data_IF_781843045140
#
_entry.id   IF_781843045140
#
_cell.length_a   1.000
_cell.length_b   1.000
_cell.length_c   1.000
_cell.angle_alpha   90.00
_cell.angle_beta   90.00
_cell.angle_gamma   90.00
#
_symmetry.space_group_name_H-M   'P 1'
#
loop_
_entity.id
_entity.type
_entity.pdbx_description
1 polymer ?
#
# COMPACT_ATOMS: atom_id res chain seq x y z
N UNK A 1 -3.14 -2.39 -3.67
CA UNK A 1 -3.11 -3.05 -4.96
C UNK A 1 -4.73 -3.57 -5.17
N UNK A 2 -5.67 -2.94 -4.42
CA UNK A 2 -6.99 -2.81 -5.20
C UNK A 2 -7.15 -2.84 -6.71
N UNK A 3 -7.88 -3.59 -7.50
CA UNK A 3 -8.20 -3.53 -8.78
C UNK A 3 -9.07 -1.90 -9.14
N UNK A 4 -9.86 -1.38 -8.09
CA UNK A 4 -10.80 -0.56 -8.29
C UNK A 4 -10.39 0.84 -8.44
N UNK A 5 -8.91 0.79 -8.32
CA UNK A 5 -8.39 1.90 -7.63
C UNK A 5 -7.23 2.43 -8.67
N UNK A 6 -7.60 3.56 -9.90
CA UNK A 6 -6.74 4.09 -10.57
C UNK A 6 -6.60 5.39 -9.55
N UNK A 7 -5.37 5.42 -9.38
CA UNK A 7 -4.26 6.89 -8.42
C UNK A 7 -4.34 8.16 -9.40
N UNK A 8 -3.93 7.76 -10.74
CA UNK A 8 -4.07 8.68 -11.47
C UNK A 8 -5.21 9.46 -11.62
N UNK A 9 -6.51 8.76 -11.89
CA UNK A 9 -7.46 9.23 -12.27
C UNK A 9 -7.91 9.83 -10.76
N UNK A 10 -7.86 9.25 -9.67
CA UNK A 10 -8.44 9.73 -8.36
C UNK A 10 -7.53 10.90 -7.94
N UNK A 11 -6.29 11.23 -8.19
CA UNK A 11 -5.42 12.85 -7.62
C UNK A 11 -5.55 13.50 -8.78
N UNK A 12 -6.21 13.13 -10.17
CA UNK A 12 -5.76 14.45 -10.94
C UNK A 12 -4.25 14.20 -11.61
N UNK A 13 -3.33 13.27 -11.57
CA UNK A 13 -2.15 12.81 -11.75
C UNK A 13 -1.61 12.47 -13.23
N UNK A 14 -0.80 13.19 -13.33
CA UNK A 14 -0.70 12.93 -15.17
C UNK A 14 0.82 11.94 -15.17
N UNK A 15 1.08 11.38 -16.23
CA UNK A 15 2.96 10.31 -16.25
C UNK A 15 4.05 11.35 -15.93
N UNK A 16 4.40 10.82 -14.79
CA UNK A 16 5.77 11.28 -14.28
C UNK A 16 5.58 11.98 -12.94
N UNK A 17 4.73 12.43 -12.95
CA UNK A 17 4.51 13.46 -11.43
C UNK A 17 4.24 12.73 -10.41
N UNK A 18 3.95 11.80 -10.10
CA UNK A 18 4.39 10.72 -8.69
C UNK A 18 5.00 9.57 -9.02
N UNK A 19 5.78 9.14 -8.07
CA UNK A 19 5.81 7.78 -8.03
C UNK A 19 4.66 6.95 -6.98
N UNK A 20 4.16 5.69 -7.46
CA UNK A 20 3.12 5.20 -6.82
C UNK A 20 3.64 3.78 -6.29
N UNK A 21 3.82 3.84 -5.04
CA UNK A 21 3.99 2.65 -4.33
C UNK A 21 2.36 1.67 -3.99
N UNK A 22 2.41 0.77 -4.24
CA UNK A 22 0.90 -0.27 -4.09
C UNK A 22 1.26 -1.78 -3.18
N UNK A 23 0.47 -2.15 -2.49
CA UNK A 23 0.75 -3.48 -1.89
C UNK A 23 -1.06 -3.51 -1.72
N UNK A 24 -0.70 -4.91 -1.02
CA UNK A 24 -1.74 -5.66 -0.31
C UNK A 24 -2.41 -4.64 0.93
N UNK A 25 -3.56 -4.19 0.96
CA UNK A 25 -4.07 -3.37 2.39
C UNK A 25 -3.06 -2.28 2.47
N UNK A 26 -2.25 -1.21 1.41
CA UNK A 26 -1.67 -0.11 1.90
C UNK A 26 -1.20 -0.14 3.04
N UNK A 27 -0.20 -0.86 3.00
CA UNK A 27 0.68 -1.13 4.32
C UNK A 27 2.20 -0.73 4.15
N UNK A 28 2.27 0.16 5.35
CA UNK A 28 3.51 0.09 5.45
C UNK A 28 4.97 -0.14 5.89
N UNK A 29 4.89 -1.55 4.90
CA UNK A 29 5.67 -2.42 5.47
C UNK A 29 7.36 -2.21 4.96
N UNK A 30 8.58 -2.95 5.46
CA UNK A 30 10.23 -2.30 5.08
C UNK A 30 10.30 -1.94 3.75
N UNK A 31 9.82 -2.82 2.52
CA UNK A 31 9.80 -2.51 1.44
C UNK A 31 8.80 -1.40 0.74
N UNK A 32 8.35 -0.56 1.60
CA UNK A 32 7.51 0.57 1.66
C UNK A 32 8.39 1.43 1.98
N UNK A 33 9.04 1.22 3.09
CA UNK A 33 9.59 2.09 4.05
C UNK A 33 11.15 2.31 2.85
N UNK A 34 11.47 1.03 3.11
CA UNK A 34 12.55 0.97 1.76
C UNK A 34 12.48 2.16 0.68
N UNK A 35 11.68 1.78 -0.16
CA UNK A 35 11.06 2.34 -1.59
C UNK A 35 11.22 3.92 -0.97
N UNK A 36 10.00 4.53 -0.23
CA UNK A 36 10.15 5.82 -0.20
C UNK A 36 11.39 6.70 0.27
N UNK A 37 12.24 5.70 1.30
CA UNK A 37 13.47 6.41 1.39
C UNK A 37 14.43 6.89 0.52
N UNK A 38 14.33 6.05 -0.36
CA UNK A 38 14.70 6.03 -1.93
C UNK A 38 14.05 7.51 -2.60
N UNK A 39 13.01 7.48 -2.76
CA UNK A 39 11.99 8.33 -3.21
C UNK A 39 12.25 9.92 -2.61
N UNK A 40 12.58 9.61 -1.05
CA UNK A 40 12.29 11.42 -0.61
C UNK A 40 14.28 11.58 -0.81
N UNK A 41 14.81 10.81 0.08
CA UNK A 41 16.36 11.35 0.06
C UNK A 41 17.31 11.08 -1.11
N UNK A 42 17.13 10.15 -2.11
CA UNK A 42 17.50 10.51 -3.27
C UNK A 42 16.94 10.83 -4.98
N UNK A 43 15.07 10.92 -4.65
CA UNK A 43 14.96 11.32 -5.68
C UNK A 43 14.09 12.77 -5.46
N UNK A 44 14.25 12.94 -4.03
CA UNK A 44 13.63 14.74 -4.02
C UNK A 44 12.28 15.13 -3.24
N UNK A 45 11.87 13.72 -3.17
CA UNK A 45 10.02 13.49 -2.89
C UNK A 45 9.96 14.53 -1.70
N UNK A 46 9.40 15.51 -1.83
CA UNK A 46 8.45 16.18 -0.40
C UNK A 46 7.57 15.89 0.82
N UNK A 47 6.74 15.70 -0.75
CA UNK A 47 5.48 15.38 0.09
C UNK A 47 4.98 13.68 -0.21
N UNK A 48 4.05 13.07 0.52
CA UNK A 48 3.57 12.15 0.54
C UNK A 48 2.47 11.60 0.86
N UNK A 49 1.46 11.25 0.63
CA UNK A 49 0.22 11.00 0.39
C UNK A 49 0.10 9.11 0.78
N UNK A 50 -0.89 8.82 1.77
CA UNK A 50 -1.13 7.63 1.98
C UNK A 50 -2.37 7.38 1.89
N UNK A 51 -2.93 6.66 1.24
CA UNK A 51 -4.22 6.41 0.27
C UNK A 51 -4.98 4.87 0.88
N UNK A 52 -5.47 4.78 1.84
CA UNK A 52 -6.38 3.71 2.12
C UNK A 52 -7.87 3.70 1.23
N UNK A 53 -8.78 3.24 1.48
CA UNK A 53 -9.81 2.91 0.72
C UNK A 53 -10.83 2.04 1.25
N UNK A 54 -12.05 2.17 0.97
CA UNK A 54 -13.44 1.28 2.03
C UNK A 54 -13.68 0.18 1.32
N UNK A 55 -13.98 -0.65 2.04
CA UNK A 55 -14.63 -2.06 1.11
C UNK A 55 -13.11 -2.76 0.94
N UNK A 56 -12.06 -2.56 1.30
CA UNK A 56 -10.89 -3.15 1.55
C UNK A 56 -10.77 -4.61 1.33
N UNK A 57 -10.39 -5.73 0.84
CA UNK A 57 -10.70 -7.34 1.12
C UNK A 57 -9.92 -7.67 1.93
N UNK A 58 -9.19 -7.18 2.60
CA UNK A 58 -8.03 -7.14 3.88
C UNK A 58 -8.85 -6.55 4.77
N UNK A 59 -9.59 -5.49 5.28
CA UNK A 59 -10.33 -5.21 6.28
C UNK A 59 -10.94 -5.72 6.81
N UNK A 60 -10.35 -6.10 8.57
CA UNK A 60 -10.97 -6.98 9.09
C UNK A 60 -10.22 -8.45 8.79
N UNK A 61 -9.65 -9.15 8.16
CA UNK A 61 -8.60 -9.80 8.10
C UNK A 61 -7.63 -9.94 8.78
N UNK A 62 -7.18 -11.35 9.51
CA UNK A 62 -6.19 -11.45 10.81
C UNK A 62 -5.16 -11.96 9.89
N UNK A 63 -3.84 -12.03 10.11
CA UNK A 63 -2.73 -12.80 9.34
C UNK A 63 -3.13 -14.17 10.06
N UNK A 64 -3.51 -14.76 11.48
CA UNK A 64 -4.10 -16.04 11.14
C UNK A 64 -4.74 -16.52 10.32
N UNK A 65 -5.80 -15.89 9.82
CA UNK A 65 -7.24 -16.27 8.73
C UNK A 65 -6.39 -16.41 7.36
N UNK A 66 -5.06 -15.70 7.18
CA UNK A 66 -4.58 -15.39 5.85
C UNK A 66 -3.47 -16.56 5.79
N UNK A 67 -2.85 -17.28 7.20
CA UNK A 67 -1.83 -18.26 7.58
C UNK A 67 -2.80 -19.28 6.84
N UNK A 68 -3.66 -19.59 7.55
CA UNK A 68 -4.98 -20.93 7.12
C UNK A 68 -5.23 -21.17 5.71
N UNK A 69 -5.62 -19.97 5.28
CA UNK A 69 -5.96 -20.28 3.99
C UNK A 69 -4.76 -20.16 2.96
N UNK A 70 -3.41 -19.63 2.96
CA UNK A 70 -3.03 -19.47 1.81
C UNK A 70 -1.99 -20.48 2.26
N UNK A 71 -1.78 -21.28 3.90
CA UNK A 71 -0.70 -22.53 4.21
C UNK A 71 0.81 -21.31 4.41
N UNK A 72 1.06 -20.31 4.29
CA UNK A 72 2.22 -19.72 4.25
C UNK A 72 2.06 -18.51 5.61
N UNK A 73 3.06 -18.24 6.48
CA UNK A 73 2.66 -17.01 6.88
C UNK A 73 3.59 -15.99 5.95
N UNK A 74 2.61 -15.08 5.97
CA UNK A 74 2.65 -13.89 5.35
C UNK A 74 3.01 -12.28 5.77
N UNK A 75 3.24 -12.60 7.16
CA UNK A 75 3.78 -11.36 7.87
C UNK A 75 2.71 -10.21 7.84
N UNK A 76 1.63 -10.83 7.49
CA UNK A 76 0.49 -9.41 7.28
C UNK A 76 0.37 -8.78 8.54
N UNK A 77 0.40 -7.28 8.34
CA UNK A 77 -0.31 -6.39 9.40
C UNK A 77 -1.57 -5.68 9.57
N UNK A 78 -2.42 -6.53 9.89
CA UNK A 78 -3.71 -6.30 10.45
C UNK A 78 -4.54 -4.65 9.72
N UNK A 79 -5.66 -4.99 9.63
CA UNK A 79 -6.30 -3.26 9.39
C UNK A 79 -7.33 -3.47 11.08
N UNK A 80 -6.95 -3.10 11.87
CA UNK A 80 -7.67 -2.82 13.17
C UNK A 80 -8.57 -1.72 13.16
N UNK A 81 -9.94 -1.77 13.01
CA UNK A 81 -10.75 -1.31 12.70
C UNK A 81 -11.72 -0.67 14.20
#
# INVERSE_FOLDING_TARGET
>A
MDARIDVFAALGLHLGEAHVLRNAGGRVTSDVLRSLALSVHVLGVDTLVVMQHTECGLAGVTDEELRALSGADLGFLPIDD
#
